data_IF_842585198362
#
_entry.id   IF_842585198362
#
_cell.length_a   1.000
_cell.length_b   1.000
_cell.length_c   1.000
_cell.angle_alpha   90.00
_cell.angle_beta   90.00
_cell.angle_gamma   90.00
#
_symmetry.space_group_name_H-M   'P 1'
#
loop_
_entity.id
_entity.type
_entity.pdbx_description
1 polymer ?
#
# COMPACT_ATOMS: atom_id res chain seq x y z
N UNK A 1 -4.01 0.90 37.97
CA UNK A 1 -2.74 0.90 38.15
C UNK A 1 -2.07 1.17 37.12
N UNK A 2 -1.03 2.53 37.42
CA UNK A 2 -0.22 2.77 36.17
C UNK A 2 0.68 1.77 35.77
N UNK A 3 0.91 0.61 34.84
CA UNK A 3 1.94 0.03 34.35
C UNK A 3 3.84 0.68 33.81
N UNK A 4 3.34 1.62 33.72
CA UNK A 4 4.84 2.39 33.58
C UNK A 4 4.99 4.21 34.07
N UNK A 5 5.11 4.17 35.51
CA UNK A 5 4.84 5.17 35.88
C UNK A 5 5.56 6.34 35.78
N UNK A 6 7.11 5.72 35.47
CA UNK A 6 8.22 6.95 35.57
C UNK A 6 8.53 6.88 33.89
N UNK A 7 7.78 6.10 33.00
CA UNK A 7 7.29 7.00 31.21
C UNK A 7 6.64 8.34 31.64
N UNK A 8 5.38 8.22 32.15
CA UNK A 8 4.59 9.29 32.25
C UNK A 8 5.61 10.66 33.29
N UNK A 9 6.40 10.23 33.82
CA UNK A 9 7.24 11.51 34.53
C UNK A 9 8.30 11.84 33.36
N UNK A 10 8.55 11.42 32.07
CA UNK A 10 9.56 11.45 31.29
C UNK A 10 9.08 12.25 30.29
N UNK A 11 7.51 12.12 29.82
CA UNK A 11 7.31 12.63 28.77
C UNK A 11 7.40 14.11 28.56
N UNK A 12 8.24 14.46 27.44
CA UNK A 12 8.35 15.67 26.69
C UNK A 12 7.21 16.12 25.81
N UNK A 13 7.34 15.11 25.04
CA UNK A 13 6.16 15.59 24.11
C UNK A 13 5.24 14.15 23.37
N UNK A 14 3.83 14.74 23.96
CA UNK A 14 2.38 13.69 23.32
C UNK A 14 1.72 14.61 22.20
N UNK A 15 1.26 13.66 21.72
CA UNK A 15 0.62 14.32 20.47
C UNK A 15 -0.33 13.34 19.84
N UNK A 16 -1.62 13.57 19.94
CA UNK A 16 -2.82 13.06 19.54
C UNK A 16 -2.83 12.32 18.73
N UNK A 17 -3.40 10.83 18.03
CA UNK A 17 -3.53 10.52 16.71
C UNK A 17 -4.88 9.53 17.14
N UNK A 18 -5.71 9.07 16.15
CA UNK A 18 -7.08 8.61 16.07
C UNK A 18 -7.17 7.96 14.72
N UNK A 19 -8.00 6.94 14.71
CA UNK A 19 -7.92 5.98 13.33
C UNK A 19 -9.12 8.05 12.61
N UNK A 20 -9.70 8.58 12.91
CA UNK A 20 -10.15 9.52 11.76
C UNK A 20 -9.33 10.44 11.58
N UNK A 21 -8.42 10.95 12.61
CA UNK A 21 -7.29 11.48 12.10
C UNK A 21 -6.35 10.91 10.81
N UNK A 22 -5.76 9.55 10.60
CA UNK A 22 -5.49 8.84 9.77
C UNK A 22 -5.96 8.82 8.81
N UNK A 23 -7.54 8.63 8.75
CA UNK A 23 -8.21 8.51 7.14
C UNK A 23 -8.35 10.21 6.93
N UNK A 24 -8.35 10.91 7.96
CA UNK A 24 -7.93 12.61 7.61
C UNK A 24 -6.43 12.40 6.58
N UNK A 25 -6.08 12.00 7.30
CA UNK A 25 -4.04 12.40 6.13
C UNK A 25 -4.37 11.84 5.17
N UNK A 26 -4.72 10.39 5.33
CA UNK A 26 -4.60 9.13 4.14
C UNK A 26 -5.48 9.03 3.53
N UNK A 27 -6.28 9.34 3.52
CA UNK A 27 -8.00 8.85 2.91
C UNK A 27 -8.41 7.31 3.14
N UNK A 28 -7.74 6.99 3.74
CA UNK A 28 -7.91 5.40 4.29
C UNK A 28 -9.08 5.43 5.06
N UNK A 29 -10.29 4.95 4.40
CA UNK A 29 -11.59 4.73 5.17
C UNK A 29 -11.69 3.95 6.70
N UNK A 30 -12.17 4.65 7.49
CA UNK A 30 -12.06 3.92 8.92
C UNK A 30 -10.86 4.06 9.45
N UNK A 31 -9.80 4.58 9.21
CA UNK A 31 -8.73 4.94 9.40
C UNK A 31 -8.01 3.71 9.59
N UNK A 32 -8.14 2.81 8.60
CA UNK A 32 -7.65 1.06 8.36
C UNK A 32 -5.95 1.86 7.72
N UNK A 33 -4.95 0.96 8.88
CA UNK A 33 -3.84 0.74 8.22
C UNK A 33 -4.09 -0.95 7.19
N UNK A 34 -3.02 -0.18 6.21
CA UNK A 34 -3.47 -1.39 5.26
C UNK A 34 -2.90 -3.21 5.75
N UNK A 35 -2.53 -3.90 4.74
CA UNK A 35 -2.27 -5.15 5.12
C UNK A 35 -4.07 -6.05 4.39
N UNK A 36 -3.31 -7.41 4.42
CA UNK A 36 -4.55 -8.46 4.50
C UNK A 36 -5.77 -7.88 4.90
N UNK A 37 -6.94 -7.80 4.31
CA UNK A 37 -7.99 -7.61 4.77
C UNK A 37 -8.67 -8.98 5.95
N UNK A 38 -7.89 -8.57 7.42
CA UNK A 38 -8.62 -9.60 8.41
C UNK A 38 -10.15 -9.98 8.10
N UNK A 39 -10.77 -10.00 7.40
CA UNK A 39 -12.20 -10.60 6.66
C UNK A 39 -11.73 -12.16 6.62
N UNK A 40 -12.89 -12.80 7.08
CA UNK A 40 -13.01 -14.43 6.66
C UNK A 40 -13.22 -14.79 5.56
N UNK A 41 -12.40 -15.82 4.78
CA UNK A 41 -12.37 -16.03 3.30
C UNK A 41 -11.26 -15.68 2.89
N UNK A 42 -11.61 -16.46 1.02
CA UNK A 42 -9.77 -16.02 0.46
C UNK A 42 -10.57 -14.79 -0.49
N UNK A 43 -11.64 -14.33 -0.78
CA UNK A 43 -12.04 -13.25 -1.28
C UNK A 43 -11.26 -12.04 -0.61
N UNK A 44 -10.86 -11.64 0.23
CA UNK A 44 -9.69 -10.90 0.67
C UNK A 44 -8.53 -10.47 -0.13
N UNK A 45 -8.34 -12.07 -0.87
CA UNK A 45 -6.81 -12.36 -1.30
C UNK A 45 -6.89 -12.07 -3.05
N UNK A 46 -8.48 -12.12 -3.29
CA UNK A 46 -8.29 -12.39 -4.97
C UNK A 46 -7.74 -10.87 -5.02
N UNK A 47 -7.56 -9.62 -4.39
CA UNK A 47 -7.92 -8.45 -5.06
C UNK A 47 -6.17 -7.98 -4.76
N UNK A 48 -5.49 -9.08 -4.15
CA UNK A 48 -3.79 -8.83 -3.70
C UNK A 48 -3.04 -8.79 -5.04
N UNK A 49 -3.54 -9.92 -5.73
CA UNK A 49 -2.72 -10.63 -7.15
C UNK A 49 -3.08 -9.71 -8.38
N UNK A 50 -3.74 -8.85 -8.35
CA UNK A 50 -4.09 -8.53 -9.60
C UNK A 50 -3.13 -7.47 -10.45
N UNK A 51 -3.27 -8.01 -11.23
CA UNK A 51 -2.77 -7.09 -12.81
C UNK A 51 -3.20 -5.51 -12.64
N UNK A 52 -2.77 -5.11 -13.75
CA UNK A 52 -3.21 -3.48 -13.87
C UNK A 52 -4.77 -3.31 -13.92
N UNK A 53 -5.22 -2.41 -13.44
CA UNK A 53 -7.06 -2.42 -13.10
C UNK A 53 -7.45 -2.54 -14.86
N UNK A 54 -6.79 -1.67 -15.47
CA UNK A 54 -7.11 -1.20 -16.92
C UNK A 54 -5.74 -0.82 -17.72
N UNK A 55 -5.70 -1.24 -18.78
CA UNK A 55 -4.44 -1.56 -19.67
C UNK A 55 -4.23 0.08 -19.91
N UNK A 56 -2.77 -0.20 -19.20
CA UNK A 56 -1.68 1.31 -19.24
C UNK A 56 -1.96 1.59 -17.53
N UNK A 57 -2.97 1.22 -16.92
CA UNK A 57 -2.91 1.78 -15.29
C UNK A 57 -2.24 0.91 -14.27
N UNK A 58 -1.29 1.41 -13.44
CA UNK A 58 -0.45 0.75 -12.37
C UNK A 58 -1.08 0.61 -11.28
N UNK A 59 -0.70 0.23 -9.97
CA UNK A 59 -1.02 0.24 -8.67
C UNK A 59 0.57 -0.30 -8.21
N UNK A 60 0.75 0.52 -7.40
CA UNK A 60 1.68 0.41 -6.19
C UNK A 60 1.77 1.07 -4.86
N UNK A 61 2.06 0.18 -3.73
CA UNK A 61 1.88 0.33 -2.48
C UNK A 61 1.77 -0.07 -1.67
N UNK A 62 1.34 0.41 -0.57
CA UNK A 62 1.40 -0.95 0.73
C UNK A 62 -0.15 -2.11 0.58
N UNK A 63 -0.62 -1.51 -0.01
CA UNK A 63 -2.49 -1.88 -0.70
C UNK A 63 -2.34 -2.88 -1.83
N UNK A 64 -1.06 -3.10 -2.12
CA UNK A 64 -1.34 -3.91 -3.41
C UNK A 64 0.05 -5.08 -2.46
N UNK A 65 -0.11 -6.68 -3.29
CA UNK A 65 0.75 -7.41 -3.12
C UNK A 65 2.39 -6.99 -3.27
N UNK A 66 3.04 -7.31 -2.26
CA UNK A 66 3.02 -8.32 -1.24
C UNK A 66 2.73 -7.32 -0.12
N UNK A 67 2.14 -6.63 0.15
CA UNK A 67 1.26 -5.76 1.33
C UNK A 67 1.99 -4.85 1.73
N UNK A 68 1.53 -4.49 3.53
CA UNK A 68 2.53 -3.63 4.61
C UNK A 68 3.65 -3.92 4.55
N UNK A 69 4.37 -2.56 5.11
CA UNK A 69 5.68 -2.20 5.80
C UNK A 69 6.60 -1.76 4.33
N UNK A 70 7.49 -1.08 4.97
CA UNK A 70 8.55 0.02 3.99
C UNK A 70 9.14 -0.74 3.04
N UNK A 71 9.47 -2.45 3.39
CA UNK A 71 10.58 -3.73 2.56
C UNK A 71 9.68 -3.69 1.66
N UNK A 72 8.41 -4.39 1.61
CA UNK A 72 7.12 -4.53 0.89
C UNK A 72 6.74 -3.47 0.18
N UNK A 73 6.55 -2.55 0.57
CA UNK A 73 6.40 -1.26 -0.88
C UNK A 73 7.66 -1.04 -1.66
N UNK A 74 8.85 -0.81 -0.72
CA UNK A 74 9.86 -0.81 -2.16
C UNK A 74 9.88 -2.14 -2.92
N UNK A 75 10.05 -3.26 -2.50
CA UNK A 75 10.20 -4.29 -3.05
C UNK A 75 8.94 -5.07 -4.57
N UNK A 76 7.64 -3.91 -4.26
CA UNK A 76 6.69 -4.21 -4.73
C UNK A 76 6.77 -2.99 -5.98
N UNK A 77 7.11 -1.88 -5.61
CA UNK A 77 7.90 -0.31 -6.40
C UNK A 77 9.08 -0.55 -7.58
N UNK A 78 9.57 -1.90 -7.35
CA UNK A 78 10.85 -1.89 -8.03
C UNK A 78 10.71 -3.51 -9.49
N UNK A 79 9.22 -3.87 -8.48
CA UNK A 79 8.88 -5.23 -9.74
C UNK A 79 7.57 -4.14 -10.22
N UNK A 80 7.06 -3.11 -10.08
CA UNK A 80 6.09 -2.28 -10.91
C UNK A 80 7.04 -1.73 -12.12
N UNK A 81 8.61 -1.15 -11.62
CA UNK A 81 9.41 -0.68 -12.58
C UNK A 81 10.11 -1.63 -13.51
N UNK A 82 9.81 -2.77 -13.02
CA UNK A 82 10.49 -3.67 -14.16
C UNK A 82 9.37 -3.94 -15.09
N UNK A 83 7.73 -4.27 -14.78
CA UNK A 83 6.91 -4.55 -15.63
C UNK A 83 7.08 -3.14 -16.45
N UNK A 84 6.51 -2.01 -16.36
CA UNK A 84 6.41 -0.84 -16.81
C UNK A 84 7.57 -0.85 -18.11
N UNK A 85 8.64 -1.17 -17.80
CA UNK A 85 9.93 -1.41 -18.93
C UNK A 85 9.54 -2.16 -19.73
N UNK A 86 9.02 -3.30 -19.72
CA UNK A 86 8.37 -4.49 -20.55
C UNK A 86 7.54 -4.60 -21.16
N UNK A 87 6.54 -3.61 -20.71
CA UNK A 87 5.55 -2.99 -21.17
C UNK A 87 5.63 -1.61 -21.90
N UNK A 88 6.63 -1.06 -22.10
CA UNK A 88 7.16 0.30 -22.76
C UNK A 88 7.74 -0.26 -23.76
N UNK A 89 8.73 -1.45 -23.45
CA UNK A 89 9.19 -1.89 -24.94
C UNK A 89 9.01 -2.66 -25.67
N UNK A 90 7.80 -3.16 -25.55
CA UNK A 90 6.66 -4.11 -26.29
C UNK A 90 5.96 -3.05 -27.28
N UNK A 91 5.65 -1.70 -27.02
CA UNK A 91 4.92 -0.55 -27.74
C UNK A 91 5.66 -0.19 -28.59
N UNK A 92 6.85 -0.10 -28.59
CA UNK A 92 8.02 0.62 -29.54
C UNK A 92 8.11 -0.33 -30.99
N UNK A 93 7.22 -2.07 -31.31
CA UNK A 93 6.62 -2.38 -31.99
C UNK A 93 5.82 -2.44 -33.08
N UNK A 94 5.17 -1.67 -32.47
CA UNK A 94 3.91 -1.29 -33.52
C UNK A 94 3.73 -0.30 -34.54
N UNK A 95 4.59 -0.80 -35.59
CA UNK A 95 3.92 -0.38 -37.01
C UNK A 95 2.68 0.28 -37.31
N UNK A 96 3.29 1.72 -37.41
CA UNK A 96 2.28 2.91 -37.98
C UNK A 96 1.82 2.07 -39.42
N UNK A 97 1.01 1.58 -39.58
CA UNK A 97 1.11 1.61 -41.34
C UNK A 97 0.04 2.89 -41.62
N UNK A 98 0.75 3.36 -43.28
CA UNK A 98 -0.27 4.55 -43.53
C UNK A 98 -1.27 4.42 -43.57
#
# INVERSE_FOLDING_TARGET
HTLAPEIAGAVVRELTASPRTFERFTGRPEGLVGGVPRRAGFGAYRDLFTGPPMRGFYLVGDSVFPGQSTLATAVGGARLAQRLLGDLGHRGGGSVNP
#
